data_IF_131160257242
#
_entry.id   IF_131160257242
#
_cell.length_a   1.000
_cell.length_b   1.000
_cell.length_c   1.000
_cell.angle_alpha   90.00
_cell.angle_beta   90.00
_cell.angle_gamma   90.00
#
_symmetry.space_group_name_H-M   'P 1'
#
loop_
_entity.id
_entity.type
_entity.pdbx_description
1 polymer ?
#
# COMPACT_ATOMS: atom_id res chain seq x y z
N UNK A 1 -10.75 34.43 69.81
CA UNK A 1 -11.40 35.26 69.23
C UNK A 1 -11.88 34.41 68.47
N UNK A 2 -12.65 33.95 68.70
CA UNK A 2 -14.10 33.72 69.42
C UNK A 2 -15.19 34.33 67.81
N UNK A 3 -15.89 34.03 67.91
CA UNK A 3 -17.41 33.26 68.65
C UNK A 3 -18.62 32.55 67.33
N UNK A 4 -18.86 31.30 67.36
CA UNK A 4 -19.99 30.77 67.72
C UNK A 4 -21.14 31.23 67.69
N UNK A 5 -22.56 31.25 67.01
CA UNK A 5 -23.76 31.31 67.34
C UNK A 5 -24.55 31.23 66.23
N UNK A 6 -25.92 30.37 66.04
CA UNK A 6 -26.61 29.67 66.73
C UNK A 6 -27.80 29.26 66.39
N UNK A 7 -28.44 27.78 66.96
CA UNK A 7 -29.76 27.61 66.66
C UNK A 7 -30.82 27.17 66.00
N UNK A 8 -31.38 26.48 65.74
CA UNK A 8 -32.05 25.56 66.58
C UNK A 8 -33.20 24.37 65.93
N UNK A 9 -32.98 23.11 66.31
CA UNK A 9 -34.28 22.22 65.91
C UNK A 9 -35.47 22.05 65.51
N UNK A 10 -35.40 21.30 65.16
CA UNK A 10 -37.01 20.07 65.13
C UNK A 10 -38.06 20.60 64.60
N UNK A 11 -38.49 19.70 63.13
CA UNK A 11 -39.86 18.77 63.59
C UNK A 11 -40.08 17.60 62.17
N UNK A 12 -40.69 16.56 62.92
CA UNK A 12 -41.11 15.60 62.00
C UNK A 12 -42.63 16.07 60.90
N UNK A 13 -42.53 15.11 59.72
CA UNK A 13 -43.73 15.48 59.23
C UNK A 13 -43.95 14.50 57.75
N UNK A 14 -44.02 13.33 57.85
CA UNK A 14 -44.88 12.16 57.03
C UNK A 14 -45.30 12.83 56.08
N UNK A 15 -45.15 12.72 55.08
CA UNK A 15 -46.05 13.38 53.63
C UNK A 15 -45.94 12.83 52.33
N UNK A 16 -46.67 11.73 51.68
CA UNK A 16 -46.84 11.71 50.48
C UNK A 16 -46.42 11.45 49.26
N UNK A 17 -46.00 10.35 48.85
CA UNK A 17 -46.17 9.81 47.62
C UNK A 17 -46.55 10.57 46.43
N UNK A 18 -46.08 11.31 45.61
CA UNK A 18 -46.55 11.73 44.30
C UNK A 18 -45.55 11.12 43.13
N UNK A 19 -45.31 9.52 42.76
CA UNK A 19 -44.96 9.16 41.45
C UNK A 19 -45.06 9.66 40.06
N UNK A 20 -44.25 10.53 39.77
CA UNK A 20 -44.32 11.27 38.49
C UNK A 20 -43.33 10.23 37.87
N UNK A 21 -44.30 9.70 36.54
CA UNK A 21 -44.13 8.50 35.29
C UNK A 21 -43.42 9.67 34.35
N UNK A 22 -42.16 9.62 34.28
CA UNK A 22 -42.09 10.27 32.38
C UNK A 22 -40.50 9.42 32.26
N UNK A 23 -40.90 7.58 32.20
CA UNK A 23 -39.92 7.12 31.46
C UNK A 23 -39.99 7.34 29.72
N UNK A 24 -38.95 8.54 29.55
CA UNK A 24 -38.52 8.56 28.37
C UNK A 24 -37.83 7.49 27.57
N UNK A 25 -38.85 6.29 27.13
CA UNK A 25 -37.89 5.48 25.88
C UNK A 25 -36.88 6.40 24.57
N UNK A 26 -35.22 6.07 25.31
CA UNK A 26 -34.22 6.74 24.47
C UNK A 26 -34.19 5.01 23.93
N UNK A 27 -35.14 4.98 22.57
CA UNK A 27 -34.99 4.03 21.42
C UNK A 27 -33.96 4.88 20.41
N UNK A 28 -32.98 5.44 21.10
CA UNK A 28 -31.62 5.33 19.82
C UNK A 28 -31.46 4.27 19.18
N UNK A 29 -31.66 3.75 18.08
CA UNK A 29 -31.14 2.61 17.46
C UNK A 29 -29.60 2.85 16.63
N UNK A 30 -28.80 1.82 17.49
CA UNK A 30 -27.39 2.27 17.38
C UNK A 30 -27.43 1.17 15.91
N UNK A 31 -27.14 2.24 14.75
CA UNK A 31 -26.84 1.46 13.32
C UNK A 31 -25.96 0.59 13.29
N UNK A 32 -25.83 -1.16 13.40
CA UNK A 32 -24.50 -1.21 13.29
C UNK A 32 -24.42 -0.62 11.88
N UNK A 33 -23.20 -0.42 11.75
CA UNK A 33 -22.76 -0.36 10.61
C UNK A 33 -21.82 -2.01 9.84
N UNK A 34 -22.69 -2.71 9.32
CA UNK A 34 -22.40 -3.38 8.40
C UNK A 34 -21.19 -3.06 7.81
N UNK A 35 -19.87 -4.20 8.33
CA UNK A 35 -18.44 -4.19 7.16
C UNK A 35 -19.04 -4.49 6.34
N UNK A 36 -19.71 -4.30 5.20
CA UNK A 36 -19.52 -5.36 4.08
C UNK A 36 -17.79 -5.59 3.78
N UNK A 37 -17.53 -7.34 3.97
CA UNK A 37 -16.28 -7.62 3.96
C UNK A 37 -16.02 -8.43 2.33
N UNK A 38 -15.43 -7.44 1.64
CA UNK A 38 -15.26 -7.46 0.15
C UNK A 38 -14.92 -9.28 -0.05
N UNK A 39 -15.77 -9.73 -0.28
CA UNK A 39 -15.27 -11.15 -1.24
C UNK A 39 -13.70 -11.61 -1.23
N UNK A 40 -13.18 -12.21 -0.55
CA UNK A 40 -11.38 -12.72 -0.57
C UNK A 40 -11.18 -13.02 -2.01
N UNK A 41 -10.48 -12.39 -2.79
CA UNK A 41 -9.91 -13.09 -3.99
C UNK A 41 -9.37 -14.24 -4.05
N UNK A 42 -9.26 -15.03 -4.83
CA UNK A 42 -8.63 -16.00 -5.07
C UNK A 42 -7.74 -16.54 -6.45
N UNK A 43 -6.40 -16.03 -5.97
CA UNK A 43 -5.66 -16.38 -7.15
C UNK A 43 -5.27 -18.16 -7.89
N UNK A 44 -5.13 -18.15 -9.51
CA UNK A 44 -4.86 -19.66 -9.98
C UNK A 44 -3.57 -19.62 -10.28
N UNK A 45 -3.02 -19.97 -10.52
CA UNK A 45 -1.58 -20.64 -11.22
C UNK A 45 -0.42 -20.17 -10.60
N UNK A 46 0.38 -19.56 -12.36
CA UNK A 46 1.57 -18.56 -11.45
C UNK A 46 1.16 -16.88 -12.22
N UNK A 47 2.51 -16.01 -11.71
CA UNK A 47 2.54 -14.90 -12.64
C UNK A 47 2.91 -14.68 -13.44
N UNK A 48 3.38 -16.28 -14.06
CA UNK A 48 3.42 -16.04 -15.64
C UNK A 48 2.10 -16.78 -16.60
N UNK A 49 1.22 -17.11 -15.67
CA UNK A 49 0.22 -17.81 -16.31
C UNK A 49 -0.82 -18.40 -15.39
N UNK A 50 -1.63 -17.52 -15.07
CA UNK A 50 -2.51 -17.72 -13.88
C UNK A 50 -3.90 -16.86 -14.43
N UNK A 51 -4.89 -16.50 -14.11
CA UNK A 51 -5.87 -15.87 -13.43
C UNK A 51 -6.37 -15.54 -11.86
N UNK A 52 -7.02 -14.59 -11.74
CA UNK A 52 -7.66 -13.81 -10.55
C UNK A 52 -9.23 -14.19 -10.28
N UNK A 53 -9.38 -14.49 -9.53
CA UNK A 53 -11.66 -14.27 -9.59
C UNK A 53 -11.05 -13.03 -8.27
N UNK A 54 -12.51 -12.11 -8.25
CA UNK A 54 -12.44 -11.35 -7.10
C UNK A 54 -11.82 -10.47 -6.79
N UNK A 55 -10.57 -9.82 -8.22
CA UNK A 55 -9.69 -8.92 -7.86
C UNK A 55 -10.15 -7.54 -7.73
N UNK A 56 -8.84 -6.79 -6.44
CA UNK A 56 -9.50 -5.24 -6.37
C UNK A 56 -8.80 -4.56 -6.96
N UNK A 57 -9.52 -3.24 -7.06
CA UNK A 57 -8.16 -2.03 -7.62
C UNK A 57 -7.71 -1.36 -6.46
N UNK A 58 -6.54 -1.23 -6.65
CA UNK A 58 -5.55 -0.19 -6.07
C UNK A 58 -6.65 1.31 -5.66
N UNK A 59 -6.27 1.70 -5.11
CA UNK A 59 -6.82 3.30 -4.98
C UNK A 59 -5.76 3.95 -6.02
N UNK A 60 -6.30 5.34 -6.47
CA UNK A 60 -5.61 5.84 -7.41
C UNK A 60 -4.65 6.61 -6.48
N UNK A 61 -5.55 6.88 -5.40
CA UNK A 61 -4.31 8.10 -4.70
C UNK A 61 -3.95 7.85 -3.23
N UNK A 62 -3.48 8.48 -2.38
CA UNK A 62 -3.28 8.19 -0.90
C UNK A 62 -2.93 9.40 -0.41
N UNK A 63 -2.47 9.83 0.93
CA UNK A 63 -1.65 10.52 1.07
C UNK A 63 -0.09 11.24 1.20
N UNK A 64 0.34 9.76 0.57
CA UNK A 64 1.65 9.70 -0.12
C UNK A 64 2.28 9.03 -1.43
N UNK A 65 0.68 8.50 -1.91
CA UNK A 65 0.96 7.85 -3.19
C UNK A 65 0.26 7.99 -3.99
N UNK A 66 0.14 8.01 -5.62
CA UNK A 66 -0.76 7.76 -6.73
C UNK A 66 -0.15 6.78 -7.48
N UNK A 67 -1.53 6.28 -8.37
CA UNK A 67 -1.14 5.63 -9.72
C UNK A 67 -0.33 6.34 -10.75
N UNK A 68 0.63 5.34 -11.29
CA UNK A 68 0.92 6.42 -12.48
C UNK A 68 0.33 7.22 -13.47
N UNK A 69 -0.88 6.77 -13.57
CA UNK A 69 -1.65 6.58 -14.70
C UNK A 69 -3.24 6.85 -14.08
N UNK A 70 -4.06 7.83 -14.54
CA UNK A 70 -5.56 7.82 -14.20
C UNK A 70 -6.11 6.73 -15.51
N UNK A 71 -5.31 7.21 -16.81
CA UNK A 71 -6.10 6.26 -17.70
C UNK A 71 -5.94 4.49 -17.53
N UNK A 72 -4.72 4.39 -17.11
CA UNK A 72 -3.93 3.11 -16.53
C UNK A 72 -5.31 2.45 -15.39
N UNK A 73 -5.79 3.53 -14.41
CA UNK A 73 -7.00 2.64 -13.62
C UNK A 73 -8.10 2.95 -14.21
N UNK A 74 -8.74 3.77 -15.49
CA UNK A 74 -9.71 3.37 -15.64
C UNK A 74 -9.87 2.52 -16.87
N UNK A 75 -8.79 2.17 -17.43
CA UNK A 75 -9.03 0.83 -18.15
C UNK A 75 -8.57 -0.34 -17.22
N UNK A 76 -8.32 -0.70 -16.24
CA UNK A 76 -8.64 -1.12 -14.93
C UNK A 76 -7.00 -2.32 -14.99
N UNK A 77 -5.97 -1.38 -14.73
CA UNK A 77 -4.49 -1.92 -15.05
C UNK A 77 -4.27 -2.15 -14.02
N UNK A 78 -5.09 -1.42 -12.54
CA UNK A 78 -4.31 -1.89 -11.36
C UNK A 78 -4.80 -2.63 -10.33
N UNK A 79 -5.56 -3.85 -10.74
CA UNK A 79 -6.36 -4.92 -10.25
C UNK A 79 -4.83 -5.60 -9.56
N UNK A 80 -5.58 -6.12 -8.17
CA UNK A 80 -4.30 -6.92 -7.50
C UNK A 80 -5.48 -7.53 -6.41
N UNK A 81 -4.91 -9.42 -6.60
CA UNK A 81 -5.48 -9.87 -4.81
C UNK A 81 -5.72 -8.93 -4.11
N UNK A 82 -6.58 -9.42 -3.14
CA UNK A 82 -7.30 -8.58 -2.15
C UNK A 82 -6.09 -8.30 -1.13
N UNK A 83 -5.40 -9.69 -0.57
CA UNK A 83 -4.66 -9.23 0.37
C UNK A 83 -3.16 -8.79 0.02
N UNK A 84 -3.09 -8.58 -1.32
CA UNK A 84 -1.86 -7.49 -1.65
C UNK A 84 -2.57 -6.58 -1.73
N UNK A 85 -3.17 -5.87 -2.04
CA UNK A 85 -4.28 -4.64 -1.90
C UNK A 85 -3.76 -4.21 -0.40
N UNK A 86 -4.09 -4.81 0.79
CA UNK A 86 -4.37 -4.87 2.14
C UNK A 86 -2.96 -4.59 2.21
N UNK A 87 -1.82 -5.04 1.73
CA UNK A 87 -0.05 -5.57 1.84
C UNK A 87 0.32 -4.03 1.54
N UNK A 88 -0.21 -3.48 0.47
CA UNK A 88 0.21 -1.92 -0.02
C UNK A 88 -0.02 -1.24 0.42
N UNK A 89 -1.74 -0.97 1.24
CA UNK A 89 -2.21 -0.16 1.99
C UNK A 89 -1.86 -0.08 3.43
N UNK A 90 -1.26 -1.14 3.83
CA UNK A 90 -0.30 -0.81 5.54
C UNK A 90 0.86 -0.54 4.88
N UNK A 91 1.61 -0.80 3.84
CA UNK A 91 2.82 -0.34 4.16
C UNK A 91 3.13 1.16 3.21
N UNK A 92 1.66 1.66 2.84
CA UNK A 92 1.68 3.23 2.82
C UNK A 92 1.05 3.70 4.03
N UNK A 93 0.45 3.38 4.66
CA UNK A 93 0.05 3.87 5.92
C UNK A 93 1.24 3.83 6.97
N UNK A 94 2.06 3.30 6.71
CA UNK A 94 3.42 2.71 7.92
C UNK A 94 4.35 3.80 6.87
N UNK A 95 4.70 4.23 6.17
CA UNK A 95 5.48 5.09 5.32
C UNK A 95 4.95 7.00 5.35
N UNK A 96 3.63 6.45 5.32
CA UNK A 96 3.58 8.21 6.11
C UNK A 96 3.59 8.61 7.17
N UNK A 97 4.30 7.95 8.04
CA UNK A 97 5.01 7.89 9.36
C UNK A 97 6.80 8.10 9.50
N UNK A 98 6.88 6.89 8.42
CA UNK A 98 8.78 6.81 8.55
C UNK A 98 9.16 7.60 7.30
N UNK A 99 8.77 8.17 6.09
CA UNK A 99 9.31 8.33 5.04
C UNK A 99 8.06 9.92 4.34
N UNK A 100 7.60 10.75 6.01
CA UNK A 100 6.14 11.75 5.41
C UNK A 100 6.78 12.37 4.22
N UNK A 101 7.84 13.11 4.07
CA UNK A 101 8.86 13.93 2.92
C UNK A 101 8.54 13.19 1.87
N UNK A 102 8.47 11.95 1.67
CA UNK A 102 8.53 11.00 0.06
C UNK A 102 7.16 10.95 0.04
N UNK A 103 7.09 10.90 -1.90
CA UNK A 103 6.25 10.83 -2.71
C UNK A 103 6.38 8.98 -3.15
N UNK A 104 5.45 8.11 -3.39
CA UNK A 104 5.33 7.04 -4.05
C UNK A 104 4.51 7.05 -5.25
N UNK A 105 4.81 6.06 -6.19
CA UNK A 105 4.15 6.08 -7.34
C UNK A 105 4.29 4.61 -7.64
N UNK A 106 2.90 3.73 -7.70
CA UNK A 106 2.49 2.68 -7.95
C UNK A 106 2.33 2.25 -9.75
N UNK A 107 2.90 1.73 -10.11
CA UNK A 107 2.93 1.18 -11.91
C UNK A 107 1.64 0.39 -12.31
N UNK A 108 1.73 -0.25 -13.57
CA UNK A 108 0.63 -1.79 -13.63
C UNK A 108 0.79 -2.99 -12.61
N UNK A 109 -0.30 -3.14 -12.58
CA UNK A 109 -0.47 -4.91 -12.29
C UNK A 109 -1.61 -5.16 -12.59
N UNK A 110 -1.90 -5.98 -12.59
CA UNK A 110 -2.93 -7.05 -13.66
C UNK A 110 -4.84 -6.43 -13.85
N UNK A 111 -5.03 -7.54 -14.60
CA UNK A 111 -6.20 -7.43 -15.02
C UNK A 111 -7.65 -7.57 -13.33
N UNK A 112 -8.63 -7.48 -13.28
CA UNK A 112 -9.48 -7.72 -12.43
C UNK A 112 -10.03 -9.12 -12.34
N UNK A 113 -9.45 -9.79 -13.38
CA UNK A 113 -9.81 -11.28 -13.56
C UNK A 113 -8.22 -11.86 -14.13
N UNK A 114 -7.25 -11.17 -13.90
CA UNK A 114 -6.27 -11.64 -13.96
C UNK A 114 -5.54 -12.36 -15.75
N UNK A 115 -4.99 -13.05 -16.30
CA UNK A 115 -5.11 -13.25 -17.39
C UNK A 115 -4.04 -12.59 -17.86
N UNK A 116 -4.02 -12.67 -19.47
CA UNK A 116 -2.65 -12.16 -20.35
C UNK A 116 -3.03 -10.80 -19.94
N UNK A 117 -1.77 -9.48 -20.14
CA UNK A 117 -2.09 -8.28 -19.98
C UNK A 117 -0.24 -8.22 -20.97
N UNK A 118 -1.17 -7.52 -22.34
CA UNK A 118 0.55 -6.77 -22.81
C UNK A 118 1.00 -5.60 -22.35
N UNK A 119 2.36 -5.46 -22.26
CA UNK A 119 3.25 -5.81 -22.95
C UNK A 119 3.83 -7.38 -21.88
N UNK A 120 3.35 -7.12 -20.88
CA UNK A 120 3.63 -7.79 -19.36
C UNK A 120 3.95 -9.88 -19.74
N UNK A 121 4.93 -10.24 -19.54
CA UNK A 121 5.17 -11.56 -19.35
C UNK A 121 4.41 -12.13 -18.15
N UNK A 122 4.41 -11.31 -16.65
CA UNK A 122 3.79 -11.44 -15.82
C UNK A 122 2.39 -11.16 -15.41
N UNK A 123 2.10 -10.76 -14.28
CA UNK A 123 0.94 -9.92 -13.93
C UNK A 123 -0.68 -10.54 -13.98
N UNK A 124 -0.16 -12.08 -14.43
CA UNK A 124 -1.84 -12.72 -14.74
C UNK A 124 -2.38 -13.14 -13.34
N UNK A 125 -1.92 -13.34 -12.01
CA UNK A 125 -2.71 -13.63 -11.20
C UNK A 125 -2.72 -13.13 -10.12
N UNK A 126 -2.47 -11.73 -10.36
CA UNK A 126 -2.85 -10.65 -9.36
C UNK A 126 -2.22 -10.40 -8.51
N UNK A 127 -0.97 -11.11 -8.46
CA UNK A 127 0.59 -11.20 -6.96
C UNK A 127 1.96 -10.38 -7.41
N UNK A 128 1.39 -9.31 -8.79
CA UNK A 128 2.71 -8.98 -8.86
C UNK A 128 2.00 -7.60 -9.07
N UNK A 129 3.06 -6.49 -8.76
CA UNK A 129 2.79 -4.79 -8.83
C UNK A 129 4.32 -4.33 -9.54
N UNK A 130 4.18 -3.30 -10.31
CA UNK A 130 5.21 -2.15 -10.41
C UNK A 130 5.19 -1.10 -10.02
N UNK A 131 6.09 -0.56 -9.33
CA UNK A 131 6.39 0.33 -8.75
C UNK A 131 7.25 1.57 -9.31
N UNK A 132 6.99 2.71 -9.34
CA UNK A 132 8.00 3.57 -9.72
C UNK A 132 9.45 3.64 -9.37
N UNK A 133 10.17 4.21 -9.34
CA UNK A 133 11.49 4.14 -8.80
C UNK A 133 11.04 5.74 -7.63
N UNK A 134 10.98 5.60 -7.04
CA UNK A 134 10.95 7.22 -6.08
C UNK A 134 12.09 8.22 -6.31
N UNK A 135 11.73 9.37 -6.45
CA UNK A 135 12.87 10.51 -7.05
C UNK A 135 13.16 11.49 -5.81
N UNK A 136 14.29 12.03 -5.99
CA UNK A 136 14.02 13.48 -6.22
C UNK A 136 14.86 14.41 -7.05
N UNK A 137 14.09 15.63 -7.36
CA UNK A 137 14.77 17.04 -8.29
C UNK A 137 16.03 17.38 -7.85
N UNK A 138 16.34 18.53 -9.04
CA UNK A 138 17.93 19.20 -8.24
C UNK A 138 17.77 19.77 -6.98
N UNK A 139 16.49 20.08 -6.32
CA UNK A 139 16.53 20.53 -5.17
C UNK A 139 16.46 19.78 -4.20
N UNK A 140 16.91 18.59 -4.20
CA UNK A 140 16.88 17.46 -3.06
C UNK A 140 15.31 16.96 -2.91
N UNK A 141 14.12 17.07 -3.46
CA UNK A 141 12.60 17.71 -3.15
C UNK A 141 12.65 15.94 -3.24
N UNK A 142 11.27 15.07 -2.76
CA UNK A 142 11.03 13.98 -3.49
C UNK A 142 9.91 14.42 -4.29
N UNK A 143 9.91 13.84 -5.54
CA UNK A 143 8.67 14.47 -6.55
C UNK A 143 8.01 13.03 -6.88
N UNK A 144 6.88 12.88 -7.55
CA UNK A 144 6.34 11.34 -8.25
C UNK A 144 7.71 11.83 -9.94
N UNK A 145 7.95 10.37 -10.14
CA UNK A 145 8.25 9.82 -11.44
C UNK A 145 7.53 10.92 -12.29
N UNK A 146 7.94 11.54 -13.77
CA UNK A 146 7.49 12.37 -14.31
C UNK A 146 6.70 11.51 -15.20
N UNK A 147 5.13 11.48 -15.43
CA UNK A 147 4.90 10.26 -16.18
C UNK A 147 3.76 11.01 -17.07
N UNK A 148 3.35 11.16 -18.81
CA UNK A 148 2.59 11.62 -19.33
C UNK A 148 2.46 10.40 -20.56
N UNK A 149 1.81 10.82 -21.78
CA UNK A 149 1.67 9.73 -22.78
C UNK A 149 2.45 10.02 -23.47
N UNK A 150 3.77 10.89 -23.63
CA UNK A 150 4.64 10.83 -24.73
C UNK A 150 6.03 9.62 -24.20
N UNK A 151 5.97 9.77 -23.18
CA UNK A 151 6.46 8.81 -21.95
C UNK A 151 6.29 6.98 -21.96
N UNK A 152 5.40 6.96 -22.04
CA UNK A 152 4.37 5.84 -21.84
C UNK A 152 3.86 5.85 -19.94
N UNK A 153 3.93 7.03 -19.49
CA UNK A 153 3.58 7.07 -18.16
C UNK A 153 4.56 7.37 -17.54
N UNK A 154 5.70 6.99 -17.42
CA UNK A 154 6.85 6.87 -16.55
C UNK A 154 7.98 5.85 -17.26
N UNK A 155 7.24 5.17 -18.05
CA UNK A 155 7.94 3.86 -18.61
C UNK A 155 8.81 3.82 -19.75
N UNK A 156 9.05 5.02 -20.10
CA UNK A 156 9.92 5.25 -21.02
C UNK A 156 11.15 5.90 -20.72
N UNK A 157 11.12 6.14 -19.79
CA UNK A 157 12.83 6.91 -18.73
C UNK A 157 13.66 6.08 -18.71
N UNK A 158 14.83 6.40 -19.33
CA UNK A 158 16.24 5.93 -18.70
C UNK A 158 16.96 6.73 -17.98
N UNK A 159 16.93 5.27 -16.72
CA UNK A 159 18.12 6.06 -16.09
C UNK A 159 19.79 5.77 -16.15
N UNK A 160 20.62 6.50 -15.54
CA UNK A 160 22.13 5.70 -16.15
C UNK A 160 22.36 4.77 -14.93
N UNK A 161 23.33 4.44 -15.21
CA UNK A 161 23.71 3.18 -13.89
C UNK A 161 23.76 3.87 -12.70
N UNK A 162 24.19 5.51 -12.52
CA UNK A 162 23.98 6.27 -11.18
C UNK A 162 22.51 6.36 -10.87
N UNK A 163 21.52 6.34 -11.38
CA UNK A 163 20.43 6.33 -10.72
C UNK A 163 20.16 7.74 -11.14
N UNK A 164 20.76 8.07 -12.51
CA UNK A 164 19.77 9.76 -12.93
C UNK A 164 19.36 9.87 -13.93
N UNK A 165 18.97 10.98 -14.83
CA UNK A 165 17.48 11.08 -15.26
C UNK A 165 17.38 12.76 -15.42
N UNK A 166 17.94 13.67 -16.17
CA UNK A 166 17.54 14.90 -16.18
C UNK A 166 18.13 15.60 -14.90
N UNK A 167 16.61 16.60 -14.53
CA UNK A 167 16.90 16.98 -13.34
C UNK A 167 16.94 15.77 -12.48
N UNK A 168 16.68 14.62 -12.45
CA UNK A 168 16.28 13.74 -11.47
C UNK A 168 17.04 12.58 -10.88
N UNK A 169 17.08 11.98 -10.19
CA UNK A 169 18.28 11.38 -9.22
C UNK A 169 16.75 10.44 -8.39
N UNK A 170 17.50 9.10 -8.64
CA UNK A 170 16.81 7.57 -7.81
C UNK A 170 17.33 7.85 -6.22
N UNK A 171 15.54 7.89 -5.60
CA UNK A 171 16.17 8.27 -4.39
C UNK A 171 15.71 6.69 -3.75
N UNK A 172 17.24 5.62 -3.60
CA UNK A 172 17.52 4.73 -2.98
C UNK A 172 17.00 4.26 -1.31
N UNK A 173 17.27 5.61 -0.69
CA UNK A 173 16.56 5.15 0.29
C UNK A 173 14.96 5.44 0.74
N UNK A 174 14.47 5.57 -0.23
CA UNK A 174 12.68 6.02 -0.15
C UNK A 174 12.51 4.64 -0.94
N UNK A 175 13.01 3.82 -1.57
CA UNK A 175 13.32 2.85 -2.47
C UNK A 175 13.09 1.21 -1.45
N UNK A 176 14.27 1.82 -1.21
CA UNK A 176 14.73 0.91 0.13
C UNK A 176 13.83 0.73 1.40
N UNK A 177 12.92 1.79 2.02
CA UNK A 177 12.22 2.08 2.83
C UNK A 177 11.01 1.43 2.59
N UNK A 178 10.65 2.02 1.05
CA UNK A 178 9.04 1.43 0.48
C UNK A 178 9.37 -0.46 1.07
N UNK A 179 10.47 -0.86 0.28
CA UNK A 179 10.78 -2.42 0.08
C UNK A 179 10.74 -2.69 1.54
N UNK A 180 10.91 -2.43 2.63
CA UNK A 180 11.32 -2.80 4.02
C UNK A 180 9.78 -2.44 4.42
N UNK A 181 9.52 -2.06 4.02
CA UNK A 181 7.69 -1.70 4.74
C UNK A 181 6.54 -2.84 3.91
N UNK A 182 6.81 -3.22 3.05
CA UNK A 182 6.50 -4.02 1.84
C UNK A 182 6.39 -5.32 2.69
N UNK A 183 7.54 -5.37 2.74
CA UNK A 183 7.71 -6.73 3.88
C UNK A 183 7.15 -7.31 5.05
N UNK A 184 7.19 -6.18 5.69
CA UNK A 184 6.73 -6.16 7.40
C UNK A 184 5.35 -6.31 7.18
N UNK A 185 4.86 -5.35 6.29
CA UNK A 185 3.39 -5.37 6.37
C UNK A 185 3.13 -6.93 5.59
N UNK A 186 3.55 -7.01 4.63
CA UNK A 186 3.15 -8.80 4.43
C UNK A 186 3.42 -9.78 5.39
N UNK A 187 4.36 -9.57 6.41
CA UNK A 187 4.60 -10.52 7.46
C UNK A 187 3.64 -10.57 8.50
N UNK A 188 3.02 -9.10 8.41
CA UNK A 188 2.01 -8.77 9.70
C UNK A 188 0.31 -9.52 8.87
N UNK A 189 0.77 -9.94 8.12
CA UNK A 189 -0.17 -10.77 7.30
C UNK A 189 0.12 -12.33 6.99
N UNK A 190 1.09 -12.56 7.48
CA UNK A 190 1.40 -14.21 7.21
C UNK A 190 1.75 -14.54 6.13
N UNK A 191 2.41 -13.29 4.94
CA UNK A 191 2.77 -13.47 3.96
C UNK A 191 4.24 -13.26 3.93
N UNK A 192 4.69 -12.98 2.66
CA UNK A 192 6.21 -12.68 1.78
C UNK A 192 6.04 -12.12 0.90
N UNK A 193 7.14 -11.55 0.02
CA UNK A 193 7.78 -11.23 -1.16
C UNK A 193 8.08 -12.55 -1.55
N UNK A 194 7.59 -12.74 -3.10
CA UNK A 194 9.04 -13.79 -3.59
C UNK A 194 9.91 -13.63 -4.50
N UNK A 195 9.69 -12.36 -5.13
CA UNK A 195 10.98 -11.80 -5.63
C UNK A 195 10.69 -9.86 -5.86
N UNK A 196 11.43 -9.62 -6.05
CA UNK A 196 12.00 -8.06 -6.50
C UNK A 196 12.97 -7.92 -7.60
N UNK A 197 11.90 -7.21 -8.51
CA UNK A 197 13.05 -7.33 -9.57
C UNK A 197 13.48 -5.64 -9.87
N UNK A 198 14.40 -5.24 -9.96
CA UNK A 198 15.13 -3.97 -10.05
C UNK A 198 16.47 -4.19 -11.02
N UNK A 199 16.90 -3.24 -11.72
CA UNK A 199 18.09 -2.88 -12.53
C UNK A 199 19.19 -3.07 -11.95
N UNK A 200 20.32 -4.43 -12.32
CA UNK A 200 21.19 -5.08 -11.32
C UNK A 200 22.05 -3.62 -10.62
N UNK A 201 22.87 -2.55 -11.64
CA UNK A 201 23.13 -1.85 -11.33
C UNK A 201 23.01 -0.99 -10.10
N UNK A 202 21.80 -1.29 -9.70
CA UNK A 202 20.99 -0.59 -8.37
C UNK A 202 20.81 -1.22 -7.49
N UNK A 203 20.80 -2.55 -7.24
CA UNK A 203 21.27 -3.41 -6.17
C UNK A 203 22.19 -3.03 -5.39
N UNK A 204 23.49 -2.43 -5.91
CA UNK A 204 24.74 -2.20 -5.08
C UNK A 204 24.33 -1.00 -4.50
N UNK A 205 23.49 0.18 -4.85
CA UNK A 205 22.98 1.30 -4.16
C UNK A 205 22.32 0.84 -3.08
N UNK A 206 20.94 0.48 -3.17
CA UNK A 206 20.11 -0.18 -2.61
C UNK A 206 20.80 -0.94 -1.60
N UNK A 207 21.49 -1.93 -1.68
CA UNK A 207 21.70 -2.34 0.10
C UNK A 207 22.91 -1.13 0.32
N UNK A 208 23.33 -0.31 -0.08
CA UNK A 208 24.36 0.62 0.37
C UNK A 208 23.50 1.68 1.60
N UNK A 209 22.07 1.36 1.80
CA UNK A 209 21.29 2.75 2.52
C UNK A 209 20.96 1.89 3.86
N UNK A 210 20.51 2.54 4.58
CA UNK A 210 20.52 2.17 6.04
C UNK A 210 19.38 0.71 5.82
N UNK A 211 18.30 0.22 5.20
CA UNK A 211 17.78 -0.71 5.30
C UNK A 211 18.38 -2.04 4.32
N UNK A 212 19.12 -1.51 3.86
CA UNK A 212 20.47 -2.92 2.49
C UNK A 212 20.16 -3.76 3.45
N UNK A 213 20.81 -3.78 4.74
CA UNK A 213 21.36 -5.05 5.27
C UNK A 213 20.18 -6.02 5.81
N UNK A 214 18.93 -5.62 6.01
CA UNK A 214 17.63 -5.91 6.11
C UNK A 214 16.85 -6.42 4.96
N UNK A 215 17.18 -5.75 3.81
CA UNK A 215 16.63 -5.93 2.27
C UNK A 215 17.48 -7.18 1.49
N UNK A 216 19.12 -7.27 1.86
CA UNK A 216 19.77 -8.91 1.86
C UNK A 216 19.32 -9.85 2.32
N UNK A 217 19.07 -9.90 3.81
CA UNK A 217 18.90 -11.07 4.15
C UNK A 217 17.59 -11.46 4.52
N UNK A 218 16.12 -10.32 4.07
CA UNK A 218 14.53 -10.58 3.81
C UNK A 218 14.16 -10.74 3.17
N UNK A 219 15.19 -10.34 1.40
CA UNK A 219 13.90 -10.35 0.49
C UNK A 219 14.64 -11.00 -0.83
N UNK A 220 14.13 -11.60 -1.77
CA UNK A 220 15.05 -12.25 -2.86
C UNK A 220 15.07 -11.29 -3.86
N UNK A 221 15.99 -10.97 -4.66
CA UNK A 221 16.04 -10.06 -5.54
C UNK A 221 16.67 -11.14 -6.57
N UNK A 222 15.78 -10.68 -7.71
CA UNK A 222 16.66 -11.17 -9.26
C UNK A 222 17.73 -11.16 -9.12
N UNK A 223 18.71 -12.33 -9.73
CA UNK A 223 20.49 -12.03 -9.94
C UNK A 223 20.28 -11.76 -11.80
N UNK A 224 19.59 -12.27 -12.67
CA UNK A 224 19.70 -11.99 -13.90
C UNK A 224 19.61 -10.70 -14.13
N UNK A 225 19.80 -10.71 -15.72
CA UNK A 225 19.34 -9.75 -16.58
C UNK A 225 17.80 -9.94 -16.84
N UNK A 226 17.01 -8.81 -16.80
CA UNK A 226 15.77 -8.53 -16.79
C UNK A 226 15.89 -8.60 -18.31
N UNK A 227 14.68 -8.71 -19.43
CA UNK A 227 14.69 -8.75 -20.54
C UNK A 227 14.37 -7.44 -20.98
N UNK A 228 13.47 -6.39 -20.22
CA UNK A 228 13.53 -5.04 -20.46
C UNK A 228 14.25 -4.62 -19.45
N UNK A 229 14.83 -3.34 -19.35
CA UNK A 229 15.21 -2.61 -18.01
C UNK A 229 14.67 -2.36 -17.34
N UNK A 230 14.72 -2.27 -15.74
CA UNK A 230 13.79 -2.28 -14.92
C UNK A 230 14.41 -0.66 -13.89
N UNK A 231 14.82 0.60 -14.74
CA UNK A 231 15.87 1.25 -13.57
C UNK A 231 14.38 2.50 -13.91
N UNK A 232 13.49 2.60 -14.72
CA UNK A 232 12.35 3.37 -13.85
C UNK A 232 11.59 3.09 -12.95
N UNK A 233 11.24 1.94 -13.14
CA UNK A 233 10.37 0.73 -11.94
C UNK A 233 11.01 -0.39 -11.56
N UNK A 234 10.12 -0.85 -10.26
CA UNK A 234 10.89 -2.30 -9.22
C UNK A 234 9.71 -3.32 -9.58
N UNK A 235 9.80 -4.31 -9.59
CA UNK A 235 8.95 -5.21 -9.83
C UNK A 235 8.71 -6.22 -8.76
N UNK A 236 7.73 -6.37 -8.00
CA UNK A 236 7.53 -7.16 -6.38
C UNK A 236 6.48 -8.03 -7.02
N UNK A 237 6.95 -9.39 -6.84
CA UNK A 237 5.95 -10.23 -6.60
C UNK A 237 5.83 -10.80 -5.23
N UNK A 238 4.52 -11.29 -5.02
CA UNK A 238 3.85 -11.44 -3.50
C UNK A 238 4.11 -13.32 -3.39
N UNK A 239 4.26 -13.20 -1.86
CA UNK A 239 4.16 -14.88 -2.24
C UNK A 239 2.75 -15.51 -1.49
N UNK A 240 1.86 -15.52 -1.81
CA UNK A 240 0.35 -16.22 -1.85
C UNK A 240 0.18 -17.68 -2.43
N UNK A 241 -0.60 -18.25 -1.56
CA UNK A 241 -1.23 -19.60 -1.79
C UNK A 241 -1.80 -19.40 -3.40
N UNK A 242 -2.07 -19.85 -4.39
CA UNK A 242 -3.01 -19.37 -5.20
C UNK A 242 -3.20 -21.19 -5.00
N UNK A 243 -4.61 -21.42 -6.02
CA UNK A 243 -4.78 -22.80 -6.59
C UNK A 243 -4.38 -22.86 -7.95
N UNK A 244 -4.38 -24.31 -8.08
CA UNK A 244 -3.83 -24.81 -9.31
C UNK A 244 -5.13 -24.34 -10.95
N UNK A 245 -4.35 -23.70 -11.84
CA UNK A 245 -4.68 -23.20 -12.95
C UNK A 245 -5.44 -24.43 -13.70
N UNK A 246 -6.34 -24.61 -13.81
CA UNK A 246 -6.92 -25.77 -14.52
C UNK A 246 -6.64 -25.09 -16.22
N UNK A 247 -6.25 -26.11 -16.63
CA UNK A 247 -5.69 -25.65 -18.34
C UNK A 247 -6.76 -24.89 -19.45
#
# INVERSE_FOLDING_TARGET
MESFAHIRRHLLGLGLVLACSCAGLASGHAKAQEKVQAKASTCYGTVANGRLEGGVSLPEKGNNFSAYSALGVSLGRTYVHSAVAEIISLAYQQLEQTASDKVFVYGETGWKTGGRMRPHRTHKNGLSVDFMVPVLDAQGISRPLPGNMNNNYGYDIDFDAQGSFGDYRIDFAALAEHLYELDLAAKAKGRGLALVIIDPPYQAKLFATKRGPYLQKHLKFMKGKAWIRHDEHYHVDFDLPCKKNPA
#
